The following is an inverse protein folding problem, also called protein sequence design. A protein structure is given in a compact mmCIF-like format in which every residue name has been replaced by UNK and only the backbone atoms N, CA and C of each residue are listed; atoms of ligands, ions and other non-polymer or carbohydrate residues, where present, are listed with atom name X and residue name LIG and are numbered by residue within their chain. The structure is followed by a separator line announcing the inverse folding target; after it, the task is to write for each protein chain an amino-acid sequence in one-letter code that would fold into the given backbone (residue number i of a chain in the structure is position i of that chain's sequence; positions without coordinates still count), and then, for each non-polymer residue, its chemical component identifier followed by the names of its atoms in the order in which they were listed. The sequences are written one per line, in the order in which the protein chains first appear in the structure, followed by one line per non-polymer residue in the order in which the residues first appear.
data_IF_454644580485
#
_entry.id   IF_454644580485
#
_cell.length_a   1.000
_cell.length_b   1.000
_cell.length_c   1.000
_cell.angle_alpha   90.00
_cell.angle_beta   90.00
_cell.angle_gamma   90.00
#
_symmetry.space_group_name_H-M   'P 1'
#
loop_
_entity.id
_entity.type
_entity.pdbx_description
1 polymer ?
#
# COMPACT_ATOMS: atom_id res chain seq x y z
N UNK A 1 22.72 30.15 -5.82
CA UNK A 1 22.80 28.65 -5.42
C UNK A 1 20.87 28.75 -5.41
N UNK A 2 20.45 29.32 -5.01
CA UNK A 2 19.03 29.85 -5.40
C UNK A 2 18.21 29.47 -6.62
N UNK A 3 19.23 30.31 -7.65
CA UNK A 3 18.94 29.84 -9.04
C UNK A 3 18.94 28.36 -9.70
N UNK A 4 20.29 27.38 -9.78
CA UNK A 4 20.30 26.25 -9.14
C UNK A 4 19.76 25.64 -8.93
N UNK A 5 18.92 25.90 -7.63
CA UNK A 5 18.04 24.90 -7.32
C UNK A 5 16.91 25.01 -7.58
N UNK A 6 16.19 26.26 -8.23
CA UNK A 6 15.22 26.61 -9.38
C UNK A 6 15.24 25.81 -10.74
N UNK A 7 16.54 25.68 -11.36
CA UNK A 7 16.63 24.97 -12.40
C UNK A 7 16.46 23.49 -12.06
N UNK A 8 16.80 22.95 -11.53
CA UNK A 8 16.91 21.65 -10.87
C UNK A 8 15.31 20.90 -10.04
N UNK A 9 14.49 22.03 -9.67
CA UNK A 9 12.98 21.43 -9.39
C UNK A 9 12.70 21.68 -11.06
N UNK A 10 12.84 22.63 -11.86
CA UNK A 10 11.92 22.42 -13.18
C UNK A 10 12.66 21.49 -14.23
N UNK A 11 13.40 20.67 -13.81
CA UNK A 11 13.96 19.34 -14.85
C UNK A 11 12.40 18.52 -14.29
N UNK A 12 11.45 18.95 -14.11
CA UNK A 12 10.47 17.68 -13.74
C UNK A 12 10.72 16.46 -13.10
N UNK A 13 11.87 16.03 -13.30
CA UNK A 13 12.25 14.67 -12.62
C UNK A 13 12.13 14.58 -10.96
N UNK A 14 12.39 15.84 -10.27
CA UNK A 14 12.86 16.26 -8.97
C UNK A 14 11.06 16.64 -8.72
N UNK A 15 10.07 17.18 -9.36
CA UNK A 15 9.02 17.37 -8.88
C UNK A 15 8.26 16.31 -8.19
N UNK A 16 8.21 15.35 -9.41
CA UNK A 16 7.54 14.44 -9.37
C UNK A 16 8.05 13.32 -8.52
N UNK A 17 9.24 13.27 -8.08
CA UNK A 17 9.69 12.22 -6.76
C UNK A 17 9.42 12.82 -5.35
N UNK A 18 9.43 14.25 -5.25
CA UNK A 18 9.04 15.00 -4.25
C UNK A 18 7.75 15.01 -4.09
N UNK A 19 6.78 15.10 -4.92
CA UNK A 19 5.27 14.28 -4.76
C UNK A 19 4.92 13.27 -3.88
N UNK A 20 5.89 12.03 -4.62
CA UNK A 20 5.60 10.65 -4.29
C UNK A 20 6.21 10.90 -3.16
N UNK A 21 7.17 11.19 -2.24
CA UNK A 21 7.92 11.04 -1.25
C UNK A 21 6.69 11.69 -0.32
N UNK A 22 6.88 12.59 -0.49
CA UNK A 22 5.06 13.67 0.30
C UNK A 22 4.56 12.27 0.64
N UNK A 23 3.68 12.15 -0.31
CA UNK A 23 2.61 11.73 -0.20
C UNK A 23 2.71 9.96 0.22
N UNK A 24 3.88 9.27 -0.19
CA UNK A 24 4.18 8.33 1.11
C UNK A 24 4.49 8.19 2.12
N UNK A 25 5.04 9.40 2.59
CA UNK A 25 4.83 10.06 4.22
C UNK A 25 3.80 9.80 4.63
N UNK A 26 2.76 10.96 4.04
CA UNK A 26 1.68 11.10 4.56
C UNK A 26 0.54 10.01 4.69
N UNK A 27 1.06 8.66 3.53
CA UNK A 27 0.12 7.84 3.69
C UNK A 27 0.21 6.43 4.63
N UNK A 28 1.34 6.46 5.20
CA UNK A 28 2.15 5.47 6.04
C UNK A 28 1.01 5.66 7.52
N UNK A 29 1.20 6.88 8.15
CA UNK A 29 -0.08 6.94 9.40
C UNK A 29 -1.58 6.08 9.53
N UNK A 30 -1.93 6.25 8.06
CA UNK A 30 -3.31 5.51 7.82
C UNK A 30 -3.03 4.35 7.88
N UNK A 31 -2.43 3.90 7.02
CA UNK A 31 -2.53 2.19 6.92
C UNK A 31 -1.72 2.03 8.46
N UNK A 32 -0.83 2.65 9.02
CA UNK A 32 -0.47 2.26 10.66
C UNK A 32 -1.76 2.14 11.57
N UNK A 33 -2.62 3.25 11.41
CA UNK A 33 -4.12 3.15 12.03
C UNK A 33 -4.78 2.08 11.84
N UNK A 34 -4.70 1.45 10.55
CA UNK A 34 -6.03 0.14 10.54
C UNK A 34 -4.94 -1.06 10.78
N UNK A 35 -3.72 -0.98 10.45
CA UNK A 35 -2.89 -2.03 11.07
C UNK A 35 -3.35 -2.40 12.57
N UNK A 36 -3.42 -0.94 13.30
CA UNK A 36 -3.20 -1.47 14.67
C UNK A 36 -4.46 -1.45 15.21
N UNK A 37 -5.84 -1.27 14.80
CA UNK A 37 -7.31 -1.36 15.16
C UNK A 37 -7.07 -3.21 14.57
N UNK A 38 -6.40 -3.55 13.49
CA UNK A 38 -6.44 -5.48 13.30
C UNK A 38 -5.48 -5.59 14.01
N UNK A 39 -4.44 -5.40 14.21
CA UNK A 39 -3.71 -6.04 16.22
C UNK A 39 -4.01 -5.72 17.41
N UNK A 40 -5.21 -4.90 17.40
CA UNK A 40 -5.83 -4.85 18.75
C UNK A 40 -6.91 -5.94 18.69
N UNK A 41 -7.46 -6.26 17.93
CA UNK A 41 -8.50 -7.08 17.60
C UNK A 41 -8.46 -8.32 17.70
N UNK A 42 -6.59 -8.90 17.41
CA UNK A 42 -6.03 -10.13 17.05
C UNK A 42 -5.86 -10.57 18.41
N UNK A 43 -4.98 -9.25 18.66
CA UNK A 43 -4.55 -9.12 20.47
C UNK A 43 -5.68 -9.51 21.49
N UNK A 44 -7.19 -9.40 21.20
CA UNK A 44 -7.91 -9.48 22.33
C UNK A 44 -8.49 -11.16 22.02
N UNK A 45 -8.09 -11.55 20.80
CA UNK A 45 -8.78 -12.98 20.97
C UNK A 45 -7.64 -13.99 21.12
N UNK A 46 -6.17 -13.68 20.42
CA UNK A 46 -5.49 -14.33 20.90
C UNK A 46 -4.16 -14.42 22.02
N UNK A 47 -4.50 -13.43 23.11
CA UNK A 47 -4.29 -12.80 24.12
C UNK A 47 -3.04 -12.13 24.67
N UNK A 48 -2.68 -12.09 23.48
CA UNK A 48 -1.33 -11.20 23.61
C UNK A 48 -1.55 -10.39 22.18
N UNK A 49 -0.89 -8.68 22.05
CA UNK A 49 -1.57 -7.96 20.72
C UNK A 49 -0.35 -8.58 20.00
N UNK A 50 0.84 -8.85 20.11
CA UNK A 50 2.52 -9.58 19.59
C UNK A 50 2.38 -10.87 20.18
N UNK A 51 3.61 -11.11 19.41
CA UNK A 51 4.94 -11.71 19.06
C UNK A 51 6.03 -11.44 19.92
N UNK A 52 6.06 -10.92 20.58
CA UNK A 52 7.60 -9.70 21.02
C UNK A 52 7.93 -11.08 22.32
N UNK A 53 6.74 -11.25 23.29
CA UNK A 53 7.41 -12.54 24.32
C UNK A 53 7.70 -13.67 23.93
N UNK A 54 7.36 -13.96 22.30
CA UNK A 54 8.15 -15.30 21.61
C UNK A 54 9.64 -15.72 22.29
N UNK A 55 9.99 -16.47 22.94
CA UNK A 55 11.50 -16.59 23.06
C UNK A 55 11.83 -15.49 23.84
N UNK A 56 11.60 -14.73 24.01
CA UNK A 56 11.94 -13.72 24.93
C UNK A 56 12.93 -14.49 26.20
N UNK A 57 14.49 -14.11 26.10
CA UNK A 57 15.04 -14.42 27.25
C UNK A 57 16.21 -13.28 27.73
N UNK A 58 17.08 -13.14 28.91
CA UNK A 58 17.46 -12.54 29.73
C UNK A 58 19.07 -13.95 30.03
N UNK A 59 20.40 -12.99 29.55
CA UNK A 59 21.45 -13.93 30.50
C UNK A 59 22.19 -13.10 31.53
N UNK A 60 21.64 -12.33 31.80
CA UNK A 60 22.20 -11.65 32.90
C UNK A 60 20.77 -10.45 33.82
N UNK A 61 20.56 -11.02 35.13
CA UNK A 61 19.56 -10.77 35.90
C UNK A 61 20.15 -10.78 37.26
N UNK A 62 19.75 -9.49 37.72
CA UNK A 62 19.79 -9.10 39.28
C UNK A 62 21.23 -9.14 39.54
N UNK A 63 22.24 -9.17 39.03
CA UNK A 63 23.78 -8.59 39.28
C UNK A 63 24.63 -10.57 38.72
N UNK A 64 24.01 -11.69 37.92
CA UNK A 64 24.32 -12.67 38.09
C UNK A 64 23.68 -13.26 36.84
N UNK A 65 24.63 -13.95 36.28
CA UNK A 65 24.74 -14.84 35.12
C UNK A 65 23.69 -15.42 35.40
N UNK A 66 22.22 -15.86 34.74
CA UNK A 66 21.10 -16.86 34.95
C UNK A 66 20.68 -16.94 33.54
N UNK A 67 20.20 -17.73 32.80
CA UNK A 67 19.37 -17.88 31.56
C UNK A 67 17.92 -17.77 32.82
N UNK A 68 17.21 -16.81 31.87
CA UNK A 68 15.81 -16.20 32.63
C UNK A 68 15.06 -16.48 31.23
N UNK A 69 14.02 -16.99 31.25
CA UNK A 69 13.12 -17.14 30.23
C UNK A 69 11.78 -15.80 30.67
N UNK A 70 11.78 -14.86 29.99
CA UNK A 70 10.77 -13.84 29.73
C UNK A 70 9.10 -14.09 29.96
N UNK A 71 9.18 -14.28 30.92
CA UNK A 71 7.50 -13.95 30.77
C UNK A 71 6.84 -13.06 30.14
N UNK A 72 5.65 -12.85 29.62
CA UNK A 72 4.98 -11.22 29.05
C UNK A 72 4.67 -10.17 30.17
N UNK A 73 4.70 -10.66 31.13
CA UNK A 73 4.49 -9.20 32.47
C UNK A 73 5.65 -8.64 32.57
N UNK A 74 7.11 -9.68 33.06
CA UNK A 74 8.61 -9.02 32.58
C UNK A 74 9.07 -7.76 31.43
N UNK A 75 8.20 -8.65 30.29
CA UNK A 75 8.67 -7.72 28.68
C UNK A 75 7.86 -6.05 29.33
N UNK A 76 6.92 -6.08 29.48
CA UNK A 76 5.80 -4.82 29.61
C UNK A 76 6.64 -3.87 31.11
N UNK A 77 7.09 -4.29 31.84
CA UNK A 77 8.16 -3.32 32.89
C UNK A 77 9.59 -3.44 32.72
N UNK A 78 10.44 -4.24 32.01
CA UNK A 78 11.59 -3.79 31.55
C UNK A 78 12.22 -4.86 30.45
N UNK A 79 11.49 -4.23 29.04
CA UNK A 79 11.45 -4.78 27.84
C UNK A 79 13.18 -4.22 27.61
N UNK A 80 14.18 -3.60 28.55
CA UNK A 80 15.00 -3.21 27.92
C UNK A 80 16.42 -4.52 28.29
N UNK A 81 16.35 -5.57 28.97
CA UNK A 81 17.16 -6.72 29.79
C UNK A 81 16.81 -7.79 29.14
N UNK A 82 15.95 -7.59 28.22
CA UNK A 82 15.91 -9.30 27.50
C UNK A 82 15.99 -8.75 26.09
N UNK A 83 16.56 -9.98 25.68
CA UNK A 83 16.64 -10.58 23.87
C UNK A 83 15.78 -10.86 23.44
N UNK A 84 14.17 -10.03 22.68
CA UNK A 84 13.37 -10.25 22.16
C UNK A 84 13.45 -11.01 20.79
N UNK A 85 13.87 -12.15 20.45
CA UNK A 85 13.78 -12.74 19.00
C UNK A 85 12.11 -12.37 18.56
N UNK A 86 11.04 -12.66 19.31
CA UNK A 86 9.67 -12.74 18.70
C UNK A 86 9.27 -11.22 18.15
N UNK A 87 9.78 -10.29 18.22
CA UNK A 87 9.88 -8.85 17.53
C UNK A 87 9.96 -9.24 16.12
N UNK A 88 11.36 -10.06 15.55
CA UNK A 88 10.98 -10.08 14.11
C UNK A 88 9.63 -10.87 13.96
N UNK A 89 9.23 -11.56 14.19
CA UNK A 89 7.75 -12.20 13.99
C UNK A 89 6.80 -11.30 14.27
N UNK A 90 7.16 -10.33 15.09
CA UNK A 90 5.82 -9.39 15.22
C UNK A 90 6.53 -8.62 13.57
N UNK A 91 7.60 -8.07 13.31
CA UNK A 91 7.72 -6.98 12.62
C UNK A 91 6.90 -7.47 11.03
N UNK A 92 7.31 -8.94 10.68
CA UNK A 92 6.94 -9.78 9.68
C UNK A 92 5.64 -9.73 9.42
N UNK A 93 4.64 -10.03 10.38
CA UNK A 93 3.33 -10.12 10.71
C UNK A 93 2.74 -8.56 10.27
N UNK A 94 3.13 -7.71 10.78
CA UNK A 94 2.64 -6.29 10.93
C UNK A 94 2.71 -5.85 8.88
N UNK A 95 4.27 -6.00 8.62
CA UNK A 95 4.52 -5.76 7.68
C UNK A 95 4.00 -6.31 6.31
N UNK A 96 3.01 -7.80 6.79
CA UNK A 96 2.26 -8.66 6.09
C UNK A 96 0.81 -7.67 5.96
N UNK A 97 -0.05 -7.24 7.02
CA UNK A 97 -1.01 -6.60 7.35
C UNK A 97 -0.93 -5.68 6.82
N UNK A 98 0.43 -4.88 7.12
CA UNK A 98 0.24 -3.27 6.20
C UNK A 98 0.88 -3.18 4.64
N UNK A 99 0.96 -4.36 4.02
CA UNK A 99 1.20 -4.54 3.10
C UNK A 99 -0.54 -5.11 2.28
N UNK A 100 -1.08 -6.13 3.06
CA UNK A 100 -2.57 -6.74 2.76
C UNK A 100 -3.21 -5.32 2.85
N UNK A 101 -3.70 -3.96 4.09
CA UNK A 101 -4.07 -3.22 3.92
C UNK A 101 -4.00 -2.14 2.76
N UNK A 102 -2.65 -2.01 2.12
CA UNK A 102 -2.24 -1.15 1.31
C UNK A 102 -2.86 -1.71 -0.34
N UNK A 103 -2.85 -2.92 -0.30
CA UNK A 103 -3.34 -3.48 -1.25
C UNK A 103 -4.91 -3.61 -1.78
N UNK A 104 -5.39 -3.93 -0.22
CA UNK A 104 -6.75 -3.81 -0.41
C UNK A 104 -7.15 -2.54 -0.62
N UNK A 105 -7.04 -1.20 -0.09
CA UNK A 105 -7.55 -0.10 0.15
C UNK A 105 -6.74 0.81 -0.81
N UNK A 106 -5.68 0.51 -1.65
CA UNK A 106 -5.48 1.33 -2.77
C UNK A 106 -5.40 0.59 -4.35
N UNK A 107 -4.43 -0.28 -4.27
CA UNK A 107 -3.96 -1.11 -5.55
C UNK A 107 -4.88 -1.56 -6.20
N UNK A 108 -6.01 -2.64 -5.28
CA UNK A 108 -7.38 -2.97 -5.98
C UNK A 108 -8.50 -2.38 -6.36
N UNK A 109 -8.96 -0.98 -5.76
CA UNK A 109 -9.59 -0.06 -6.15
C UNK A 109 -9.00 0.78 -7.29
N UNK A 110 -8.02 1.17 -7.21
CA UNK A 110 -6.84 1.63 -8.99
C UNK A 110 -7.00 0.81 -9.36
N UNK A 111 -6.95 0.05 -9.49
CA UNK A 111 -6.91 -1.71 -10.49
C UNK A 111 -8.09 -1.93 -11.19
N UNK A 112 -9.10 -1.54 -10.13
CA UNK A 112 -10.59 -1.93 -10.75
C UNK A 112 -10.86 -0.53 -11.29
N UNK A 113 -10.49 0.64 -10.82
CA UNK A 113 -11.16 1.66 -11.62
C UNK A 113 -9.98 2.00 -13.53
N UNK A 114 -8.99 1.71 -13.18
CA UNK A 114 -8.07 1.31 -14.15
C UNK A 114 -8.74 0.34 -15.57
N UNK A 115 -8.75 -0.42 -14.76
CA UNK A 115 -9.67 -1.63 -15.84
C UNK A 115 -11.13 -1.15 -16.47
N UNK A 116 -12.33 -0.25 -15.51
CA UNK A 116 -13.35 -0.01 -16.00
C UNK A 116 -12.81 1.67 -16.84
N UNK A 117 -12.02 2.01 -16.94
CA UNK A 117 -11.80 2.92 -17.47
C UNK A 117 -11.01 2.93 -19.21
N UNK A 118 -10.58 1.66 -19.26
CA UNK A 118 -10.02 1.09 -20.24
C UNK A 118 -10.73 0.26 -21.26
N UNK A 119 -12.33 -0.29 -20.48
CA UNK A 119 -13.39 -1.08 -20.75
C UNK A 119 -13.91 0.26 -21.62
N UNK A 120 -14.24 1.48 -21.04
CA UNK A 120 -14.91 2.54 -21.17
C UNK A 120 -14.59 2.86 -23.04
N UNK A 121 -13.11 3.37 -22.79
CA UNK A 121 -12.48 3.88 -23.90
C UNK A 121 -12.34 2.70 -25.49
N UNK A 122 -12.49 1.41 -24.44
CA UNK A 122 -12.34 0.63 -25.93
C UNK A 122 -13.71 0.02 -26.37
N UNK A 123 -14.58 0.79 -25.63
CA UNK A 123 -16.38 0.74 -26.06
C UNK A 123 -16.80 2.06 -26.86
N UNK A 124 -15.72 3.11 -26.45
CA UNK A 124 -15.85 4.39 -27.04
C UNK A 124 -15.54 4.22 -28.66
N UNK A 125 -14.06 3.94 -28.68
CA UNK A 125 -13.40 3.75 -29.53
C UNK A 125 -14.17 2.08 -31.02
N UNK A 126 -15.10 1.53 -30.28
CA UNK A 126 -15.57 0.48 -31.11
C UNK A 126 -17.02 1.20 -31.97
N UNK A 127 -17.61 1.90 -30.70
CA UNK A 127 -19.01 2.78 -31.30
C UNK A 127 -18.26 4.15 -32.49
N UNK A 128 -17.23 4.72 -32.71
CA UNK A 128 -16.66 5.69 -33.03
C UNK A 128 -16.32 5.03 -35.08
N UNK A 129 -15.73 3.00 -34.42
CA UNK A 129 -15.49 2.86 -36.10
C UNK A 129 -17.11 2.38 -36.70
N UNK A 130 -17.97 1.83 -35.44
CA UNK A 130 -19.06 1.64 -35.65
C UNK A 130 -20.20 2.55 -36.81
N UNK A 131 -19.72 3.90 -36.47
CA UNK A 131 -20.42 5.46 -36.77
C UNK A 131 -19.63 5.65 -38.11
N UNK A 132 -18.67 5.56 -38.43
CA UNK A 132 -17.98 5.62 -39.83
C UNK A 132 -18.50 4.95 -40.71
N UNK A 133 -18.55 3.60 -40.19
CA UNK A 133 -18.42 2.62 -41.06
C UNK A 133 -20.09 2.88 -41.66
N UNK A 134 -21.19 3.37 -40.61
CA UNK A 134 -22.50 3.81 -41.35
C UNK A 134 -22.69 4.67 -42.40
N UNK A 135 -21.96 5.82 -41.54
CA UNK A 135 -21.86 6.73 -42.30
C UNK A 135 -21.64 7.07 -44.06
N UNK A 136 -20.59 6.00 -44.07
CA UNK A 136 -19.67 5.88 -45.46
C UNK A 136 -20.72 5.14 -46.44
N UNK A 137 -21.65 3.66 -45.54
CA UNK A 137 -22.49 3.39 -46.02
C UNK A 137 -23.61 4.16 -46.67
N UNK A 138 -24.04 5.13 -46.09
CA UNK A 138 -25.33 6.10 -46.31
C UNK A 138 -24.61 6.80 -47.35
N UNK A 139 -23.54 7.50 -47.25
CA UNK A 139 -22.73 8.06 -48.14
C UNK A 139 -22.77 7.24 -49.86
N UNK A 140 -22.48 6.30 -49.56
CA UNK A 140 -22.87 5.71 -51.05
C UNK A 140 -23.81 5.22 -51.47
N UNK A 141 -25.03 4.90 -50.50
CA UNK A 141 -26.30 4.59 -50.61
C UNK A 141 -26.96 5.83 -51.59
N UNK A 142 -26.71 7.05 -50.70
CA UNK A 142 -27.13 8.52 -51.60
C UNK A 142 -26.49 8.58 -52.73
N UNK A 143 -25.24 8.57 -53.00
CA UNK A 143 -24.77 8.55 -54.49
C UNK A 143 -25.41 7.67 -55.06
N UNK A 144 -25.48 6.29 -54.97
CA UNK A 144 -26.34 5.64 -55.90
C UNK A 144 -27.58 5.91 -56.29
N UNK A 145 -28.51 6.42 -55.58
CA UNK A 145 -29.54 7.42 -55.51
C UNK A 145 -29.58 8.58 -55.89
N UNK A 146 -27.99 9.12 -56.51
CA UNK A 146 -27.93 10.18 -56.54
C UNK A 146 -27.60 10.47 -58.95
N UNK A 147 -27.35 9.11 -58.48
CA UNK A 147 -26.97 8.92 -60.56
C UNK A 147 -28.14 8.26 -60.88
N UNK A 148 -29.06 8.12 -60.52
CA UNK A 148 -30.41 7.49 -60.99
C UNK A 148 -31.44 8.38 -61.11
#
# INVERSE_FOLDING_TARGET
MIKGFKEFIAQGNALELAVAVIIGGAFKPIVDSITTVIMTILGQLIGQPNFDSLGAFSLYQNGQYTFHLATAQELATNAKGYVMPGTIITTVVNFLLMAAAVYFAIVLPMNKLKERLAKQKAEEEAKEVTDVELLTEIRDLLSANAAK
#
